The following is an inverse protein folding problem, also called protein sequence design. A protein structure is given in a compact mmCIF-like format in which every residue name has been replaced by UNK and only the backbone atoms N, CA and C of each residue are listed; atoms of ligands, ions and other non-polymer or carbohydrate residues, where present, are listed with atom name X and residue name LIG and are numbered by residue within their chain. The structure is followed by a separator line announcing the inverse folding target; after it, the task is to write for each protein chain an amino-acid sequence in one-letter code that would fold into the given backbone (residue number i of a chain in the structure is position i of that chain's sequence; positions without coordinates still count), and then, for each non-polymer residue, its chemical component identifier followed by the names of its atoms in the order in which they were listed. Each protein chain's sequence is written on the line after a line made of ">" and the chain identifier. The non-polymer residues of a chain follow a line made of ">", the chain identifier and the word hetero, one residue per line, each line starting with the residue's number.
data_IF_792847067409
#
_entry.id   IF_792847067409
#
_cell.length_a   1.000
_cell.length_b   1.000
_cell.length_c   1.000
_cell.angle_alpha   90.00
_cell.angle_beta   90.00
_cell.angle_gamma   90.00
#
_symmetry.space_group_name_H-M   'P 1'
#
loop_
_entity.id
_entity.type
_entity.pdbx_description
1 polymer ?
#
# COMPACT_ATOMS: atom_id res chain seq x y z
N UNK A 1 -4.35 5.43 15.64
CA UNK A 1 -3.23 5.32 14.64
C UNK A 1 -3.43 3.59 14.34
N UNK A 2 -3.98 3.67 13.01
CA UNK A 2 -3.91 2.13 12.30
C UNK A 2 -2.45 1.90 11.84
N UNK A 3 -2.36 0.83 11.61
CA UNK A 3 -1.85 -0.01 10.49
C UNK A 3 -1.79 -0.86 9.66
N UNK A 4 -1.68 -0.74 8.30
CA UNK A 4 -2.40 -1.28 7.51
C UNK A 4 -1.35 -1.99 6.44
N UNK A 5 -1.53 -3.32 6.42
CA UNK A 5 -0.55 -4.01 5.53
C UNK A 5 -1.27 -4.70 4.38
N UNK A 6 -0.98 -4.00 3.01
CA UNK A 6 -1.76 -4.33 1.69
C UNK A 6 -0.70 -5.28 1.14
N UNK A 7 -1.39 -6.55 0.48
CA UNK A 7 -0.71 -7.48 -0.15
C UNK A 7 -0.91 -7.51 -1.45
N UNK A 8 -0.30 -7.46 -2.62
CA UNK A 8 -0.47 -7.41 -3.97
C UNK A 8 0.10 -5.86 -4.42
N UNK A 9 0.05 -5.62 -5.59
CA UNK A 9 0.28 -4.52 -6.16
C UNK A 9 -0.34 -4.18 -7.69
N UNK A 10 -1.32 -4.90 -7.87
CA UNK A 10 -2.29 -4.52 -8.65
C UNK A 10 -3.01 -3.30 -8.88
N UNK A 11 -3.95 -3.14 -9.68
CA UNK A 11 -4.74 -1.96 -10.06
C UNK A 11 -5.83 -1.75 -9.10
N UNK A 12 -6.08 -2.60 -8.23
CA UNK A 12 -6.78 -2.60 -7.04
C UNK A 12 -6.83 -2.30 -5.90
N UNK A 13 -5.24 -3.29 -5.75
CA UNK A 13 -4.50 -2.67 -4.64
C UNK A 13 -4.16 -0.69 -4.38
N UNK A 14 -3.32 -0.83 -5.72
CA UNK A 14 -3.13 0.89 -5.71
C UNK A 14 -4.85 2.37 -5.53
N UNK A 15 -5.95 1.45 -6.17
CA UNK A 15 -7.21 1.78 -5.52
C UNK A 15 -7.66 2.34 -3.81
N UNK A 16 -7.25 1.12 -3.64
CA UNK A 16 -7.38 0.81 -2.25
C UNK A 16 -6.52 1.73 -1.11
N UNK A 17 -5.00 1.78 -1.62
CA UNK A 17 -4.27 2.37 -1.17
C UNK A 17 -4.92 4.01 -0.93
N UNK A 18 -4.90 4.82 -2.62
CA UNK A 18 -5.28 5.84 -2.64
C UNK A 18 -6.42 6.58 -1.60
N UNK A 19 -7.65 5.60 -1.33
CA UNK A 19 -8.82 5.68 -0.57
C UNK A 19 -8.32 5.54 0.41
N UNK A 20 -7.29 4.87 1.31
CA UNK A 20 -6.47 4.85 2.68
C UNK A 20 -6.09 6.20 2.98
N UNK A 21 -5.14 6.63 1.70
CA UNK A 21 -4.29 7.87 1.86
C UNK A 21 -5.37 9.32 2.38
N UNK A 22 -6.11 8.92 1.63
CA UNK A 22 -7.77 9.80 1.16
C UNK A 22 -8.28 9.90 2.51
N UNK A 23 -8.27 9.02 3.40
CA UNK A 23 -9.27 9.09 4.89
C UNK A 23 -8.95 10.40 6.00
N UNK A 24 -9.62 10.50 6.23
CA UNK A 24 -9.26 11.65 7.82
C UNK A 24 -8.58 10.65 8.71
N UNK A 25 -8.61 9.45 9.01
CA UNK A 25 -8.03 9.13 9.69
C UNK A 25 -6.68 8.91 9.64
N UNK A 26 -5.90 8.83 10.44
CA UNK A 26 -4.11 8.57 10.73
C UNK A 26 -4.12 7.51 10.70
N UNK A 27 -3.55 7.00 9.21
CA UNK A 27 -3.41 5.37 8.62
C UNK A 27 -1.59 5.35 8.10
N UNK A 28 -1.03 4.49 9.06
CA UNK A 28 0.46 3.68 8.39
C UNK A 28 -0.37 2.95 7.45
N UNK A 29 0.31 3.13 6.36
CA UNK A 29 0.55 2.24 5.06
C UNK A 29 1.54 1.53 4.89
N UNK A 30 0.95 -0.16 4.57
CA UNK A 30 2.79 -0.76 4.09
C UNK A 30 2.17 -1.66 3.21
N UNK A 31 3.00 -1.70 2.11
CA UNK A 31 2.66 -3.01 1.01
C UNK A 31 3.53 -3.85 0.74
N UNK A 32 3.77 -5.23 0.67
CA UNK A 32 4.30 -6.05 0.08
C UNK A 32 3.35 -6.64 -1.19
N UNK A 33 4.72 -7.10 -2.07
CA UNK A 33 4.49 -7.41 -3.33
C UNK A 33 5.45 -7.77 -3.97
N UNK A 34 5.19 -9.20 -4.93
CA UNK A 34 6.55 -9.70 -5.84
C UNK A 34 6.85 -8.79 -6.65
N UNK A 35 6.42 -8.04 -7.21
CA UNK A 35 7.02 -6.60 -7.92
C UNK A 35 6.81 -5.47 -7.36
N UNK A 36 8.04 -4.08 -7.29
CA UNK A 36 7.67 -3.38 -6.94
C UNK A 36 6.45 -2.12 -8.44
N UNK A 37 5.34 -1.95 -7.79
CA UNK A 37 4.62 -0.95 -8.51
C UNK A 37 5.05 0.45 -7.69
N UNK A 38 5.65 1.56 -8.50
CA UNK A 38 5.76 2.97 -8.44
C UNK A 38 4.39 3.80 -8.14
N UNK A 39 2.87 3.47 -8.47
CA UNK A 39 1.31 4.15 -8.16
C UNK A 39 0.99 3.50 -7.04
N UNK A 40 1.74 2.81 -6.04
CA UNK A 40 1.34 2.27 -4.69
C UNK A 40 2.77 2.71 -3.83
N UNK A 41 4.39 2.30 -4.18
CA UNK A 41 4.79 2.89 -3.20
C UNK A 41 4.88 4.28 -2.50
N UNK A 42 4.80 4.82 -3.73
CA UNK A 42 4.81 6.65 -2.91
C UNK A 42 3.70 6.76 -1.93
N UNK A 43 2.71 5.94 -1.51
CA UNK A 43 1.80 5.78 -0.71
C UNK A 43 1.87 5.24 0.23
N UNK A 44 2.61 4.27 0.72
CA UNK A 44 3.14 3.64 1.84
C UNK A 44 4.26 3.89 2.22
N UNK A 45 4.62 3.89 3.69
CA UNK A 45 5.61 4.50 4.54
C UNK A 45 6.82 3.67 4.24
N UNK A 46 6.62 1.75 3.95
CA UNK A 46 7.43 0.77 3.02
C UNK A 46 6.93 -0.11 2.80
N UNK A 47 7.81 -0.59 1.67
CA UNK A 47 7.49 -1.30 0.49
C UNK A 47 8.09 -2.74 0.70
N UNK A 48 7.69 -3.86 0.89
CA UNK A 48 8.51 -4.66 0.81
C UNK A 48 8.60 -6.02 0.05
N UNK A 49 9.49 -6.48 -1.21
CA UNK A 49 9.71 -6.52 -1.94
C UNK A 49 9.99 -8.62 -1.74
N UNK A 50 8.78 -9.29 -1.81
CA UNK A 50 8.87 -10.95 -1.42
C UNK A 50 7.79 -11.45 -2.60
N UNK A 51 8.28 -13.07 -2.38
CA UNK A 51 7.66 -14.41 -3.39
C UNK A 51 5.75 -14.11 -2.57
N UNK A 52 4.51 -13.49 -3.35
CA UNK A 52 3.43 -13.70 -3.27
C UNK A 52 3.02 -15.53 -3.13
#
# INVERSE_FOLDING_TARGET
>A
MSRVLLIGSGAREVAIARKIKQSNSPVSLFCLSSLINPHISILCEKYFEAPL
#
